data_IF_083408370949
#
_entry.id   IF_083408370949
#
_cell.length_a   1.000
_cell.length_b   1.000
_cell.length_c   1.000
_cell.angle_alpha   90.00
_cell.angle_beta   90.00
_cell.angle_gamma   90.00
#
_symmetry.space_group_name_H-M   'P 1'
#
loop_
_entity.id
_entity.type
_entity.pdbx_description
1 polymer ?
#
# COMPACT_ATOMS: atom_id res chain seq x y z
N UNK A 1 -0.72 15.48 6.50
CA UNK A 1 -0.55 13.74 7.47
C UNK A 1 -0.72 12.97 6.12
N UNK A 2 0.01 12.73 4.76
CA UNK A 2 -0.16 11.72 4.01
C UNK A 2 0.67 10.85 4.25
N UNK A 3 1.97 10.67 4.93
CA UNK A 3 2.64 9.57 5.09
C UNK A 3 2.15 8.46 6.02
N UNK A 4 0.66 8.41 7.09
CA UNK A 4 -0.42 7.85 7.98
C UNK A 4 -1.02 6.94 7.04
N UNK A 5 -1.57 7.23 6.35
CA UNK A 5 -2.36 7.06 5.27
C UNK A 5 -1.38 5.86 4.06
N UNK A 6 -0.61 6.64 3.43
CA UNK A 6 0.04 5.23 2.74
C UNK A 6 0.73 3.99 3.76
N UNK A 7 1.11 4.36 5.12
CA UNK A 7 0.85 3.11 5.84
C UNK A 7 -0.21 2.27 6.11
N UNK A 8 -0.70 2.71 6.57
CA UNK A 8 -1.95 2.22 6.96
C UNK A 8 -3.08 1.49 5.65
N UNK A 9 -2.98 1.95 4.42
CA UNK A 9 -3.42 1.29 3.38
C UNK A 9 -2.15 0.61 2.80
N UNK A 10 -1.08 -0.21 3.12
CA UNK A 10 -0.04 -0.95 3.03
C UNK A 10 -0.46 -2.26 4.06
N UNK A 11 -0.66 -1.59 5.54
CA UNK A 11 -1.13 -2.35 6.19
C UNK A 11 -2.02 -3.05 6.53
N UNK A 12 -3.43 -2.36 5.96
CA UNK A 12 -5.07 -2.88 5.58
C UNK A 12 -4.81 -4.22 4.53
N UNK A 13 -4.01 -3.78 3.44
CA UNK A 13 -3.74 -4.21 2.30
C UNK A 13 -3.12 -5.93 2.47
N UNK A 14 -1.87 -5.62 3.48
CA UNK A 14 -1.26 -6.65 4.03
C UNK A 14 -2.32 -8.18 4.79
N UNK A 15 -2.94 -7.28 5.73
CA UNK A 15 -4.19 -8.17 6.68
C UNK A 15 -5.06 -8.93 5.74
N UNK A 16 -5.43 -8.36 4.60
CA UNK A 16 -6.49 -8.66 3.99
C UNK A 16 -6.00 -9.89 2.57
N UNK A 17 -4.58 -9.97 2.53
CA UNK A 17 -3.93 -10.59 1.57
C UNK A 17 -3.18 -12.02 2.38
N UNK A 18 -3.16 -11.79 3.67
CA UNK A 18 -3.14 -12.56 4.86
C UNK A 18 -4.18 -13.31 4.77
N UNK A 19 -5.81 -13.31 5.02
CA UNK A 19 -6.64 -13.90 4.57
C UNK A 19 -6.85 -14.91 3.98
N UNK A 20 -6.25 -14.64 2.42
CA UNK A 20 -6.22 -15.48 1.21
C UNK A 20 -7.05 -14.57 0.26
N UNK A 21 -7.27 -12.99 0.51
CA UNK A 21 -8.26 -12.17 0.16
C UNK A 21 -7.57 -12.24 -1.63
N UNK A 22 -8.69 -12.31 -2.47
CA UNK A 22 -8.20 -11.92 -3.78
C UNK A 22 -7.57 -10.27 -4.35
N UNK A 23 -6.38 -10.11 -5.14
CA UNK A 23 -5.64 -9.05 -5.17
C UNK A 23 -6.74 -8.03 -5.81
N UNK A 24 -7.90 -8.11 -6.11
CA UNK A 24 -8.48 -7.32 -6.89
C UNK A 24 -9.46 -6.57 -5.20
N UNK A 25 -9.85 -7.47 -5.05
CA UNK A 25 -10.41 -6.92 -3.20
C UNK A 25 -9.50 -6.45 -2.29
N UNK A 26 -7.75 -6.21 -2.30
CA UNK A 26 -7.15 -6.12 -2.08
C UNK A 26 -6.32 -4.61 -2.77
N UNK A 27 -6.77 -4.58 -3.47
CA UNK A 27 -6.14 -3.30 -4.05
C UNK A 27 -7.38 -2.11 -4.15
N UNK A 28 -8.65 -3.10 -4.26
CA UNK A 28 -9.61 -1.95 -3.99
C UNK A 28 -9.73 -1.10 -2.35
N UNK A 29 -9.23 -1.89 -1.00
CA UNK A 29 -8.81 -1.63 -0.06
C UNK A 29 -8.01 -0.72 0.47
N UNK A 30 -6.87 -0.83 -0.84
CA UNK A 30 -5.60 0.22 -0.87
C UNK A 30 -6.48 1.64 -1.02
N UNK A 31 -6.83 1.91 -2.38
CA UNK A 31 -7.25 2.90 -3.47
C UNK A 31 -8.67 3.63 -2.78
N UNK A 32 -9.57 3.00 -1.66
CA UNK A 32 -9.80 3.47 -0.59
C UNK A 32 -9.36 4.40 0.87
N UNK A 33 -7.97 3.81 0.90
CA UNK A 33 -7.20 4.70 2.23
C UNK A 33 -6.55 5.41 1.45
N UNK A 34 -5.35 5.38 0.51
CA UNK A 34 -4.06 5.91 -0.41
C UNK A 34 -4.65 6.68 -1.47
N UNK A 35 -5.88 6.34 -2.03
CA UNK A 35 -6.11 7.30 -3.41
C UNK A 35 -5.74 6.43 -4.38
N UNK A 36 -6.35 7.34 -5.43
CA UNK A 36 -6.26 6.48 -6.88
C UNK A 36 -5.18 7.08 -7.73
N UNK A 37 -4.62 8.19 -6.97
CA UNK A 37 -3.43 8.71 -7.32
C UNK A 37 -1.70 8.22 -6.68
N UNK A 38 -2.19 7.02 -5.99
CA UNK A 38 -1.19 5.80 -5.43
C UNK A 38 -0.82 4.98 -6.44
N UNK A 39 0.63 4.66 -6.30
CA UNK A 39 0.56 3.01 -6.94
C UNK A 39 0.99 2.09 -5.82
N UNK A 40 0.32 0.61 -6.40
CA UNK A 40 0.39 -0.40 -5.67
C UNK A 40 1.03 -1.43 -6.24
N UNK A 41 1.81 -1.69 -5.55
CA UNK A 41 2.54 -3.49 -5.50
C UNK A 41 2.48 -4.30 -4.94
N UNK A 42 1.41 -6.19 -5.52
CA UNK A 42 2.00 -6.80 -4.52
C UNK A 42 2.74 -7.82 -5.01
N UNK A 43 3.81 -8.27 -4.03
CA UNK A 43 5.14 -9.26 -4.50
C UNK A 43 5.07 -10.37 -3.42
N UNK A 44 4.69 -11.34 -4.33
CA UNK A 44 5.05 -12.86 -3.87
C UNK A 44 6.04 -13.09 -3.78
N UNK A 45 6.62 -13.92 -2.50
CA UNK A 45 8.04 -14.32 -3.00
C UNK A 45 8.10 -15.56 -1.51
N UNK A 46 8.71 -16.65 -1.58
CA UNK A 46 9.24 -17.52 -0.44
C UNK A 46 8.66 -17.36 1.03
N UNK A 47 7.30 -17.13 0.79
CA UNK A 47 6.21 -17.90 1.91
C UNK A 47 5.41 -16.39 2.47
N UNK A 48 6.09 -15.46 1.85
CA UNK A 48 5.79 -13.55 2.14
C UNK A 48 4.92 -13.02 1.01
N UNK A 49 3.91 -12.40 1.42
CA UNK A 49 3.79 -11.34 0.79
C UNK A 49 3.51 -9.58 1.17
N UNK A 50 4.10 -9.16 0.25
CA UNK A 50 4.89 -7.82 0.15
C UNK A 50 4.18 -7.42 -0.56
N UNK A 51 3.35 -6.03 -0.03
CA UNK A 51 2.62 -5.09 -0.05
C UNK A 51 3.21 -3.36 -0.31
N UNK A 52 3.42 -2.89 -1.64
CA UNK A 52 4.46 -1.63 -1.17
C UNK A 52 2.81 -0.25 -2.20
N UNK A 53 3.02 0.08 -1.13
CA UNK A 53 2.01 1.81 -1.51
C UNK A 53 3.05 3.10 -2.22
N UNK A 54 3.04 3.79 -2.89
CA UNK A 54 3.95 4.97 -2.83
C UNK A 54 2.76 5.85 -3.40
N UNK A 55 3.05 6.82 -2.92
CA UNK A 55 2.30 8.30 -3.53
C UNK A 55 3.21 9.13 -3.65
N UNK A 56 2.92 9.98 -4.67
CA UNK A 56 3.72 11.54 -5.39
C UNK A 56 2.83 12.22 -4.21
N UNK A 57 3.37 13.04 -3.39
CA UNK A 57 2.66 14.39 -2.98
C UNK A 57 3.30 15.61 -3.28
N UNK A 58 2.76 16.48 -3.54
CA UNK A 58 3.14 17.81 -3.96
C UNK A 58 3.17 18.85 -3.02
N UNK A 59 4.10 19.27 -2.48
CA UNK A 59 4.16 20.16 -1.03
C UNK A 59 4.78 21.50 -1.75
N UNK A 60 3.58 22.51 -1.49
CA UNK A 60 3.78 23.97 -1.69
C UNK A 60 5.81 24.23 -1.70
N UNK A 61 6.00 25.12 -2.20
CA UNK A 61 7.38 25.41 -1.78
C UNK A 61 8.44 24.56 -2.16
N UNK A 62 8.42 22.73 -2.08
CA UNK A 62 9.50 21.78 -2.18
C UNK A 62 9.03 21.21 -3.68
N UNK A 63 8.41 21.23 -4.36
CA UNK A 63 8.10 20.59 -5.23
C UNK A 63 7.34 19.38 -5.00
N UNK A 64 7.32 17.94 -6.17
CA UNK A 64 6.89 16.59 -5.68
C UNK A 64 7.86 15.96 -4.64
N UNK A 65 7.33 15.39 -4.06
CA UNK A 65 7.97 15.11 -2.60
C UNK A 65 7.06 13.22 -3.07
N UNK A 66 7.99 12.23 -3.43
CA UNK A 66 7.41 10.59 -2.80
C UNK A 66 7.24 10.44 -1.86
N UNK A 67 6.55 9.67 -0.82
CA UNK A 67 6.03 9.12 0.26
C UNK A 67 5.86 7.95 -0.14
N UNK A 68 6.25 6.57 0.36
CA UNK A 68 6.44 5.39 0.48
C UNK A 68 5.67 4.88 1.63
N UNK A 69 5.16 4.03 2.08
CA UNK A 69 4.72 2.95 2.99
C UNK A 69 4.92 1.60 2.74
N UNK A 70 5.61 0.98 3.00
CA UNK A 70 5.71 -1.00 3.23
C UNK A 70 5.13 -1.42 4.31
N UNK A 71 4.19 -2.43 3.68
CA UNK A 71 4.14 -3.37 4.55
C UNK A 71 3.87 -4.95 4.21
N UNK A 72 4.92 -5.95 4.89
CA UNK A 72 4.76 -7.32 4.52
C UNK A 72 4.32 -8.17 5.36
N UNK A 73 3.35 -9.36 5.27
CA UNK A 73 2.80 -10.41 5.77
C UNK A 73 3.09 -11.69 5.10
N UNK A 74 3.46 -12.73 6.39
CA UNK A 74 3.67 -14.09 6.16
C UNK A 74 2.44 -14.70 5.85
N UNK A 75 2.66 -15.39 4.89
CA UNK A 75 1.45 -16.22 4.28
C UNK A 75 2.62 -17.99 4.96
N UNK A 76 0.84 -18.21 6.02
CA UNK A 76 1.28 -19.99 6.27
C UNK A 76 0.61 -20.75 4.97
#
# INVERSE_FOLDING_TARGET
>A
MKQIQVQQAAAAMARELARGEESSVVHSSGVRLAGDDATYAISRGGGFSEVHVSKSVRIPLLGPVQVHGEASVALE
#
